data_IF_404218854622
#
_entry.id   IF_404218854622
#
_cell.length_a   1.000
_cell.length_b   1.000
_cell.length_c   1.000
_cell.angle_alpha   90.00
_cell.angle_beta   90.00
_cell.angle_gamma   90.00
#
_symmetry.space_group_name_H-M   'P 1'
#
loop_
_entity.id
_entity.type
_entity.pdbx_description
1 polymer ?
#
# COMPACT_ATOMS: atom_id res chain seq x y z
N UNK A 1 -16.55 -8.50 5.87
CA UNK A 1 -16.72 -7.67 5.08
C UNK A 1 -15.84 -6.28 6.03
N UNK A 2 -14.61 -6.09 5.77
CA UNK A 2 -13.94 -5.10 6.80
C UNK A 2 -14.17 -4.19 5.68
N UNK A 3 -14.58 -2.80 6.58
CA UNK A 3 -15.15 -1.36 6.21
C UNK A 3 -13.55 -0.38 6.32
N UNK A 4 -13.48 -0.25 4.98
CA UNK A 4 -11.83 0.53 4.77
C UNK A 4 -12.02 1.86 5.80
N UNK A 5 -11.41 1.74 6.73
CA UNK A 5 -11.43 3.27 7.16
C UNK A 5 -10.06 4.58 6.16
N UNK A 6 -11.20 5.04 5.32
CA UNK A 6 -10.39 6.50 4.92
C UNK A 6 -9.05 7.25 5.48
N UNK A 7 -9.49 7.36 7.07
CA UNK A 7 -8.83 8.40 7.93
C UNK A 7 -7.52 7.84 8.37
N UNK A 8 -7.27 6.76 7.47
CA UNK A 8 -5.97 6.04 8.17
C UNK A 8 -4.92 5.66 6.77
N UNK A 9 -4.02 6.41 7.32
CA UNK A 9 -2.84 5.99 5.82
C UNK A 9 -2.74 4.93 4.70
N UNK A 10 -2.65 5.09 3.76
CA UNK A 10 -2.53 3.95 2.78
C UNK A 10 -0.79 4.31 2.21
N UNK A 11 -0.24 3.46 2.16
CA UNK A 11 1.02 3.08 2.07
C UNK A 11 1.55 2.56 0.54
N UNK A 12 1.61 3.39 -0.56
CA UNK A 12 1.39 2.97 -2.16
C UNK A 12 2.69 2.57 -2.08
N UNK A 13 3.00 0.99 -2.90
CA UNK A 13 3.98 1.06 -3.26
C UNK A 13 4.18 0.59 -4.96
N UNK A 14 4.77 1.31 -5.80
CA UNK A 14 4.72 1.49 -7.21
C UNK A 14 6.09 -0.13 -8.09
N UNK A 15 6.84 -0.83 -7.35
CA UNK A 15 7.75 -1.55 -7.80
C UNK A 15 8.39 -1.32 -8.96
N UNK A 16 8.51 0.27 -8.94
CA UNK A 16 9.62 1.16 -10.28
C UNK A 16 8.44 1.70 -10.81
N UNK A 17 7.15 1.40 -10.79
CA UNK A 17 6.29 2.12 -12.18
C UNK A 17 6.04 3.45 -11.10
N UNK A 18 7.03 3.92 -11.78
CA UNK A 18 6.25 5.59 -11.63
C UNK A 18 5.09 5.95 -12.37
N UNK A 19 5.48 5.74 -13.87
CA UNK A 19 4.46 5.79 -14.87
C UNK A 19 3.02 5.44 -14.29
N UNK A 20 2.55 4.56 -13.69
CA UNK A 20 1.53 4.14 -12.82
C UNK A 20 0.74 4.98 -11.26
N UNK A 21 1.67 5.82 -11.00
CA UNK A 21 2.25 6.32 -9.45
C UNK A 21 0.31 7.54 -9.52
N UNK A 22 0.39 8.27 -10.86
CA UNK A 22 -0.53 9.09 -10.57
C UNK A 22 -1.71 8.22 -11.01
N UNK A 23 -2.06 6.95 -11.70
CA UNK A 23 -3.34 6.44 -11.79
C UNK A 23 -3.46 5.74 -10.58
N UNK A 24 -2.52 5.32 -9.59
CA UNK A 24 -2.54 4.28 -8.79
C UNK A 24 -3.36 5.56 -7.40
N UNK A 25 -2.56 6.67 -7.78
CA UNK A 25 -3.12 7.90 -6.64
C UNK A 25 -4.51 8.07 -7.26
N UNK A 26 -5.25 8.12 -8.09
CA UNK A 26 -6.51 8.85 -8.66
C UNK A 26 -7.47 7.17 -8.45
N UNK A 27 -7.18 6.43 -8.70
CA UNK A 27 -8.00 5.38 -7.88
C UNK A 27 -8.34 4.77 -6.77
N UNK A 28 -7.03 4.95 -5.49
CA UNK A 28 -7.15 5.37 -4.20
C UNK A 28 -8.12 6.51 -3.57
N UNK A 29 -8.27 7.39 -4.15
CA UNK A 29 -8.71 8.59 -4.15
C UNK A 29 -10.37 8.43 -4.53
N UNK A 30 -10.67 7.79 -5.64
CA UNK A 30 -11.66 7.43 -6.54
C UNK A 30 -12.21 6.47 -4.84
N UNK A 31 -11.57 5.48 -4.22
CA UNK A 31 -12.14 4.54 -3.35
C UNK A 31 -12.44 5.38 -2.08
N UNK A 32 -12.09 6.80 -2.09
CA UNK A 32 -12.25 7.87 -0.58
C UNK A 32 -11.25 7.99 0.08
N UNK A 33 -9.63 7.75 -0.69
CA UNK A 33 -9.08 8.38 0.74
C UNK A 33 -8.34 9.38 0.16
N UNK A 34 -8.25 10.22 0.79
CA UNK A 34 -8.01 11.91 0.48
C UNK A 34 -6.07 11.59 0.14
N UNK A 35 -5.70 12.23 -0.45
CA UNK A 35 -4.47 12.06 -1.49
C UNK A 35 -3.49 12.77 -0.25
N UNK A 36 -3.95 13.43 0.75
CA UNK A 36 -2.67 14.13 1.86
C UNK A 36 -2.67 12.27 2.76
N UNK A 37 -3.60 11.33 2.80
CA UNK A 37 -3.19 9.98 3.25
C UNK A 37 -2.27 9.03 2.31
N UNK A 38 -2.39 9.00 1.29
CA UNK A 38 -1.44 8.23 0.24
C UNK A 38 -0.04 9.05 0.57
N UNK A 39 0.99 7.98 0.58
CA UNK A 39 2.12 7.84 1.51
C UNK A 39 2.55 7.05 0.51
N UNK A 40 3.82 7.71 0.31
CA UNK A 40 4.99 6.72 -0.69
C UNK A 40 5.61 5.94 0.23
N UNK A 41 5.22 4.23 -0.02
CA UNK A 41 6.16 3.74 0.77
C UNK A 41 7.81 3.53 0.52
N UNK A 42 8.27 3.23 1.41
CA UNK A 42 9.77 3.31 2.00
C UNK A 42 10.31 2.34 2.58
N UNK A 43 11.67 1.64 2.24
CA UNK A 43 11.86 0.46 2.33
C UNK A 43 12.19 1.10 3.98
N UNK A 44 12.88 2.10 4.57
CA UNK A 44 12.57 2.17 5.68
C UNK A 44 12.03 3.03 6.82
N UNK A 45 10.60 3.26 6.07
CA UNK A 45 9.64 3.53 7.01
C UNK A 45 8.14 2.71 6.81
N UNK A 46 7.95 1.85 7.74
CA UNK A 46 6.53 1.25 8.09
C UNK A 46 5.30 2.43 8.36
N UNK A 47 4.26 1.82 8.05
CA UNK A 47 2.86 2.27 8.66
C UNK A 47 2.71 1.71 9.79
N UNK A 48 1.66 2.21 10.47
CA UNK A 48 1.11 1.27 11.86
C UNK A 48 0.14 0.32 11.75
N UNK A 49 -0.18 -0.31 12.72
CA UNK A 49 -1.31 -1.31 13.07
C UNK A 49 -2.55 -0.70 12.50
N UNK A 50 -3.27 -1.05 11.57
CA UNK A 50 -4.50 -0.40 11.13
C UNK A 50 -4.67 0.59 9.76
N UNK A 51 -2.65 0.94 9.54
CA UNK A 51 -2.92 1.24 8.28
C UNK A 51 -2.96 0.46 7.40
N UNK A 52 -2.97 1.07 6.14
CA UNK A 52 -3.49 0.20 4.94
C UNK A 52 -2.20 0.16 4.03
N UNK A 53 -1.41 -0.65 2.83
CA UNK A 53 -0.67 -1.00 2.11
C UNK A 53 -1.71 -1.13 0.77
N UNK A 54 -0.99 -0.43 -0.02
CA UNK A 54 -1.91 -0.28 -1.52
C UNK A 54 -0.31 -0.60 -2.34
N UNK A 55 -0.16 -1.69 -3.33
CA UNK A 55 0.54 -2.84 -3.80
C UNK A 55 0.17 -2.38 -5.45
N UNK A 56 1.10 -2.23 -6.10
CA UNK A 56 0.88 -1.95 -7.59
C UNK A 56 1.13 -3.71 -7.74
N UNK A 57 0.01 -4.64 -8.97
CA UNK A 57 0.37 -6.02 -8.60
C UNK A 57 -0.11 -6.34 -9.94
N UNK A 58 0.36 -7.46 -10.51
CA UNK A 58 1.19 -8.21 -11.30
C UNK A 58 2.83 -7.39 -12.25
N UNK A 59 3.44 -7.36 -11.54
CA UNK A 59 5.28 -6.79 -12.31
C UNK A 59 5.15 -8.20 -12.69
N UNK A 60 5.96 -7.29 -14.27
CA UNK A 60 6.21 -6.28 -14.27
C UNK A 60 5.53 -5.37 -15.44
N UNK A 61 4.13 -5.80 -14.97
CA UNK A 61 2.92 -4.78 -15.43
C UNK A 61 1.52 -4.83 -14.95
N UNK A 62 2.28 -4.24 -13.66
CA UNK A 62 0.75 -4.08 -12.48
C UNK A 62 -0.88 -3.85 -13.70
N UNK A 63 -1.70 -4.47 -13.85
CA UNK A 63 -3.01 -4.06 -14.02
C UNK A 63 -4.10 -3.32 -13.00
N UNK A 64 -3.66 -4.29 -11.20
CA UNK A 64 -4.34 -3.91 -10.34
C UNK A 64 -3.25 -3.45 -9.17
N UNK A 65 -4.70 -2.87 -8.17
CA UNK A 65 -3.44 -2.29 -6.54
C UNK A 65 -4.08 -3.51 -5.83
N UNK A 66 -3.58 -4.33 -4.83
CA UNK A 66 -3.60 -4.53 -3.96
C UNK A 66 -3.90 -3.68 -2.95
N UNK A 67 -4.90 -3.92 -1.95
CA UNK A 67 -5.18 -2.95 -1.01
C UNK A 67 -4.95 -4.41 0.40
N UNK A 68 -3.80 -4.05 1.52
CA UNK A 68 -3.87 -5.03 2.54
C UNK A 68 -3.87 -4.19 3.49
N UNK A 69 -4.31 -4.70 5.05
CA UNK A 69 -4.67 -3.83 6.06
C UNK A 69 -3.82 -4.48 6.90
N UNK A 70 -2.70 -3.86 7.66
CA UNK A 70 -1.97 -3.64 8.51
C UNK A 70 -2.26 -4.58 9.47
N UNK A 71 -2.38 -5.93 9.79
CA UNK A 71 -2.36 -6.49 11.41
C UNK A 71 -1.44 -6.42 12.44
N UNK A 72 -0.36 -6.47 12.07
CA UNK A 72 0.85 -6.20 13.01
C UNK A 72 2.13 -5.94 12.35
N UNK A 73 2.83 -5.08 13.18
CA UNK A 73 3.95 -4.31 12.67
C UNK A 73 4.70 -4.98 13.91
N UNK A 74 6.45 -5.15 13.73
CA UNK A 74 7.39 -5.72 14.34
C UNK A 74 8.58 -4.90 14.34
N UNK A 75 9.34 -4.68 14.89
CA UNK A 75 11.04 -4.27 15.21
C UNK A 75 11.92 -5.42 14.62
N UNK A 76 12.14 -4.78 13.33
CA UNK A 76 12.91 -5.93 12.66
C UNK A 76 14.37 -5.44 12.03
N UNK A 77 15.52 -5.84 11.69
CA UNK A 77 16.21 -5.51 11.28
C UNK A 77 15.34 -5.30 9.46
N UNK A 78 16.10 -4.54 8.87
CA UNK A 78 15.87 -4.19 7.81
C UNK A 78 16.50 -5.22 6.42
N UNK A 79 15.75 -6.01 5.37
CA UNK A 79 15.98 -6.49 4.98
C UNK A 79 16.23 -6.05 3.20
N UNK A 80 17.37 -6.38 2.63
CA UNK A 80 17.31 -6.56 1.20
C UNK A 80 16.33 -4.87 0.38
N UNK A 81 15.52 -5.15 -0.48
CA UNK A 81 14.38 -4.02 -0.95
C UNK A 81 13.25 -4.20 0.23
N UNK A 82 12.97 -5.07 0.36
CA UNK A 82 11.58 -5.17 1.66
C UNK A 82 11.94 -4.67 2.48
N UNK A 83 12.82 -4.09 3.22
CA UNK A 83 13.56 -3.14 4.45
C UNK A 83 12.97 -3.97 5.65
N UNK A 84 12.06 -2.67 6.17
CA UNK A 84 11.57 -2.49 7.77
C UNK A 84 10.18 -3.56 7.54
N UNK A 85 9.70 -3.34 6.05
CA UNK A 85 8.14 -4.25 5.94
C UNK A 85 8.12 -5.63 5.89
N UNK A 86 9.69 -6.29 5.83
CA UNK A 86 9.67 -7.45 6.39
C UNK A 86 8.54 -8.25 7.68
N UNK A 87 8.59 -6.84 8.56
CA UNK A 87 8.36 -7.10 10.14
C UNK A 87 6.23 -6.67 10.12
N UNK A 88 6.53 -6.98 8.49
CA UNK A 88 4.85 -6.39 8.64
C UNK A 88 3.92 -7.57 8.29
N UNK A 89 2.90 -7.73 9.36
CA UNK A 89 1.83 -8.71 8.93
C UNK A 89 0.50 -7.62 8.40
N UNK A 90 0.27 -8.32 7.32
CA UNK A 90 -1.18 -7.88 6.65
C UNK A 90 -1.88 -8.72 5.77
N UNK A 91 -3.22 -8.18 6.00
CA UNK A 91 -4.13 -9.32 5.18
C UNK A 91 -5.20 -8.71 3.77
N UNK A 92 -4.83 -9.35 2.84
CA UNK A 92 -5.35 -8.94 1.78
C UNK A 92 -7.13 -8.85 2.09
N UNK A 93 -7.35 -7.06 1.66
CA UNK A 93 -8.93 -7.02 1.54
C UNK A 93 -9.82 -6.98 0.32
N UNK A 94 -9.21 -6.05 -0.37
CA UNK A 94 -9.35 -5.63 -1.99
C UNK A 94 -8.80 -5.25 -2.60
N UNK A 95 -9.19 -5.56 -3.58
CA UNK A 95 -8.51 -5.38 -5.39
C UNK A 95 -8.93 -4.32 -6.00
N UNK A 96 -8.17 -3.02 -6.50
CA UNK A 96 -9.35 -1.86 -7.25
C UNK A 96 -7.99 -1.86 -8.82
N UNK A 97 -8.73 -2.45 -9.80
CA UNK A 97 -8.42 -2.76 -11.12
C UNK A 97 -7.72 -0.82 -11.76
N UNK A 98 -6.45 -1.62 -12.19
CA UNK A 98 -6.13 0.58 -12.32
C UNK A 98 -6.70 0.93 -13.37
N UNK A 99 -7.60 -0.21 -14.17
CA UNK A 99 -8.05 0.22 -15.73
C UNK A 99 -7.65 -0.10 -17.13
#
# INVERSE_FOLDING_TARGET
MIKIDTQKNVYLFTHGRMDLQEKAVSALVSKGFSKEKIVMALPSKVGNVGDYMAMLWMPPTPDHIKIQHITKVEDVKPEGMVGLWKGVSKDDIETIPLG
#
